data_IF_612279440158
#
_entry.id   IF_612279440158
#
_cell.length_a   1.000
_cell.length_b   1.000
_cell.length_c   1.000
_cell.angle_alpha   90.00
_cell.angle_beta   90.00
_cell.angle_gamma   90.00
#
_symmetry.space_group_name_H-M   'P 1'
#
loop_
_entity.id
_entity.type
_entity.pdbx_description
1 polymer ?
#
# COMPACT_ATOMS: atom_id res chain seq x y z
N UNK A 1 -5.98 -16.05 -14.87
CA UNK A 1 -5.06 -16.53 -14.50
C UNK A 1 -5.14 -14.79 -13.21
N UNK A 2 -5.48 -15.38 -12.06
CA UNK A 2 -5.70 -14.72 -10.56
C UNK A 2 -4.49 -14.02 -10.64
N UNK A 3 -4.52 -12.47 -10.42
CA UNK A 3 -3.38 -11.32 -10.04
C UNK A 3 -2.90 -12.05 -8.68
N UNK A 4 -1.09 -12.02 -8.23
CA UNK A 4 -0.37 -12.95 -7.35
C UNK A 4 -0.38 -11.84 -6.14
N UNK A 5 -1.33 -10.53 -6.89
CA UNK A 5 -1.56 -8.95 -5.37
C UNK A 5 -3.31 -9.45 -5.20
N UNK A 6 -3.42 -8.52 -3.56
CA UNK A 6 -4.58 -8.31 -3.32
C UNK A 6 -4.26 -6.66 -2.76
N UNK A 7 -5.25 -6.52 -2.82
CA UNK A 7 -5.89 -4.88 -2.34
C UNK A 7 -6.81 -5.00 -0.75
N UNK A 8 -6.20 -4.45 0.06
CA UNK A 8 -6.85 -4.37 1.26
C UNK A 8 -7.78 -3.95 1.25
N UNK A 9 -8.86 -4.04 2.22
CA UNK A 9 -9.75 -3.35 2.97
C UNK A 9 -10.06 -3.82 4.07
N UNK A 10 -10.78 -2.81 4.85
CA UNK A 10 -11.53 -2.81 6.19
C UNK A 10 -11.79 -4.10 6.84
N UNK A 11 -12.38 -5.05 6.23
CA UNK A 11 -11.98 -6.27 6.21
C UNK A 11 -10.61 -7.45 6.71
N UNK A 12 -9.97 -6.61 5.66
CA UNK A 12 -8.85 -7.97 5.74
C UNK A 12 -7.19 -7.30 6.24
N UNK A 13 -7.54 -5.55 6.95
CA UNK A 13 -6.61 -5.26 7.06
C UNK A 13 -6.36 -4.80 8.69
N UNK A 14 -7.33 -6.22 9.27
CA UNK A 14 -7.08 -6.11 10.37
C UNK A 14 -6.17 -7.81 10.44
N UNK A 15 -6.44 -8.78 9.86
CA UNK A 15 -5.68 -9.90 10.08
C UNK A 15 -4.46 -10.02 8.66
N UNK A 16 -4.42 -9.00 7.73
CA UNK A 16 -3.44 -9.31 6.86
C UNK A 16 -1.93 -8.53 7.36
N UNK A 17 -1.04 -9.22 6.94
CA UNK A 17 0.67 -8.42 7.17
C UNK A 17 0.58 -6.99 6.24
N UNK A 18 0.98 -6.47 6.88
CA UNK A 18 1.00 -5.11 6.68
C UNK A 18 2.77 -5.02 6.66
N UNK A 19 3.56 -4.96 5.71
CA UNK A 19 4.74 -4.76 5.83
C UNK A 19 5.67 -3.33 5.43
N UNK A 20 5.11 -2.46 6.07
CA UNK A 20 5.25 -1.03 6.51
C UNK A 20 6.81 -1.10 7.32
N UNK A 21 7.62 0.06 6.75
CA UNK A 21 8.72 0.49 7.84
C UNK A 21 8.41 0.62 9.40
N UNK A 22 7.30 1.08 9.50
CA UNK A 22 6.36 1.08 10.88
C UNK A 22 6.72 -0.03 11.37
N UNK A 23 6.63 -0.82 11.24
CA UNK A 23 6.24 -2.87 11.53
C UNK A 23 7.30 -3.28 12.34
N UNK A 24 8.69 -2.79 12.95
CA UNK A 24 9.60 -4.07 13.25
C UNK A 24 9.85 -3.35 14.80
N UNK A 25 9.74 -4.21 15.98
CA UNK A 25 10.18 -4.13 17.28
C UNK A 25 9.33 -3.59 18.13
N UNK A 26 10.12 -2.74 18.12
CA UNK A 26 9.54 -1.55 19.59
C UNK A 26 7.92 -0.87 19.10
N UNK A 27 7.56 -1.12 18.09
CA UNK A 27 6.85 -0.29 17.07
C UNK A 27 5.59 -0.75 16.73
N UNK A 28 5.17 -1.85 18.02
CA UNK A 28 3.50 -2.17 17.13
C UNK A 28 2.74 -1.26 17.68
N UNK A 29 2.68 -0.24 18.19
CA UNK A 29 1.45 0.58 18.45
C UNK A 29 1.74 1.54 17.36
N UNK A 30 2.89 2.25 16.81
CA UNK A 30 3.14 2.04 15.23
C UNK A 30 2.35 1.52 14.00
N UNK A 31 2.53 0.06 13.72
CA UNK A 31 1.53 -0.87 12.92
C UNK A 31 0.30 -0.56 13.66
N UNK A 32 -0.19 -0.85 14.72
CA UNK A 32 -1.71 -0.35 14.87
C UNK A 32 -2.32 1.22 14.40
N UNK A 33 -1.29 2.19 14.97
CA UNK A 33 -1.73 3.76 13.69
C UNK A 33 -1.62 3.28 12.77
N UNK A 34 -1.12 2.88 12.08
CA UNK A 34 -0.76 2.50 10.34
C UNK A 34 -2.55 2.01 10.09
N UNK A 35 -2.55 0.60 10.56
CA UNK A 35 -3.77 -0.34 10.32
C UNK A 35 -4.89 1.19 10.61
N UNK A 36 -5.33 1.66 11.42
CA UNK A 36 -6.45 2.72 11.66
C UNK A 36 -6.44 3.43 10.83
N UNK A 37 -5.46 4.34 10.72
CA UNK A 37 -4.94 4.95 9.38
C UNK A 37 -5.82 4.44 8.18
N UNK A 38 -4.86 3.34 7.43
CA UNK A 38 -5.49 2.75 6.54
C UNK A 38 -6.71 2.82 6.78
N UNK A 39 -7.65 1.78 7.38
CA UNK A 39 -9.05 1.92 7.87
C UNK A 39 -10.10 2.27 7.40
N UNK A 40 -9.30 4.12 7.32
CA UNK A 40 -10.01 5.36 7.64
C UNK A 40 -9.58 5.68 6.26
N UNK A 41 -8.37 5.78 5.51
CA UNK A 41 -8.42 6.45 4.24
C UNK A 41 -8.92 5.32 2.99
N UNK A 42 -8.98 4.17 3.13
CA UNK A 42 -10.16 3.29 2.24
C UNK A 42 -11.54 4.02 2.02
N UNK A 43 -11.86 4.86 3.04
CA UNK A 43 -13.12 5.61 2.38
C UNK A 43 -12.94 7.14 1.59
N UNK A 44 -11.68 7.23 1.23
CA UNK A 44 -11.38 8.48 1.04
C UNK A 44 -10.49 7.78 -0.41
N UNK A 45 -10.60 6.42 -0.85
CA UNK A 45 -10.04 5.78 -2.04
C UNK A 45 -8.67 5.86 -1.89
N UNK A 46 -8.09 5.33 -1.30
CA UNK A 46 -6.71 4.91 -0.58
C UNK A 46 -6.25 3.46 -1.29
N UNK A 47 -5.74 2.85 -1.79
CA UNK A 47 -5.89 1.91 -2.02
C UNK A 47 -4.23 1.27 -1.77
N UNK A 48 -4.17 0.63 -0.96
CA UNK A 48 -3.02 -0.48 -0.46
C UNK A 48 -2.83 -1.74 -0.83
N UNK A 49 -2.13 -2.15 -2.09
CA UNK A 49 -2.22 -3.44 -2.88
C UNK A 49 -0.40 -3.80 -2.41
N UNK A 50 -0.87 -5.06 -1.70
CA UNK A 50 0.06 -6.08 -1.86
C UNK A 50 0.56 -7.42 -2.45
N UNK A 51 1.67 -8.38 -2.92
CA UNK A 51 1.88 -9.47 -2.59
C UNK A 51 1.19 -10.43 -1.81
N UNK A 52 0.56 -11.41 -2.15
CA UNK A 52 -0.07 -12.55 -1.33
C UNK A 52 0.68 -13.13 -0.69
N UNK A 53 2.08 -12.46 0.15
CA UNK A 53 3.06 -13.63 0.61
C UNK A 53 3.54 -12.76 1.98
N UNK A 54 4.16 -13.48 2.55
CA UNK A 54 4.50 -12.40 4.10
C UNK A 54 5.90 -11.57 2.90
N UNK A 55 5.71 -10.01 3.20
CA UNK A 55 7.12 -10.02 2.69
C UNK A 55 6.74 -8.21 2.41
N UNK A 56 8.08 -7.37 1.79
CA UNK A 56 8.05 -5.62 1.81
C UNK A 56 8.11 -6.20 0.11
N UNK A 57 6.77 -5.95 -0.20
CA UNK A 57 5.98 -5.89 -1.79
C UNK A 57 4.93 -5.19 -1.82
N UNK A 58 4.79 -4.16 -2.01
CA UNK A 58 3.48 -3.41 -1.75
C UNK A 58 3.69 -1.84 -2.44
N UNK A 59 2.34 -1.59 -2.70
CA UNK A 59 2.02 0.00 -3.40
C UNK A 59 0.86 0.71 -2.72
N UNK A 60 1.04 1.41 -2.19
CA UNK A 60 0.03 2.90 -1.50
C UNK A 60 -0.29 3.80 -2.54
N UNK A 61 -1.47 4.17 -2.93
CA UNK A 61 -1.96 5.30 -4.06
C UNK A 61 -3.22 5.29 -3.76
N UNK A 62 -3.26 7.13 -3.72
CA UNK A 62 -4.66 7.64 -3.10
C UNK A 62 -5.20 8.86 -4.06
N UNK A 63 -6.20 9.12 -4.47
CA UNK A 63 -6.45 10.53 -5.63
C UNK A 63 -5.89 11.35 -5.00
N UNK A 64 -5.60 12.27 -5.58
CA UNK A 64 -4.32 13.79 -5.00
C UNK A 64 -5.09 14.76 -4.37
N UNK A 65 -6.69 14.59 -4.06
CA UNK A 65 -7.23 15.50 -3.39
C UNK A 65 -6.93 15.10 -1.86
N UNK A 66 -7.04 13.63 -1.35
CA UNK A 66 -6.65 13.07 -0.22
C UNK A 66 -5.13 12.54 0.31
N UNK A 67 -4.64 13.37 -0.78
CA UNK A 67 -2.97 13.03 -0.49
C UNK A 67 -2.87 14.19 0.60
N UNK A 68 -1.99 13.77 1.30
CA UNK A 68 -0.95 14.00 2.66
C UNK A 68 0.12 14.98 2.23
N UNK A 69 0.20 15.47 0.96
CA UNK A 69 1.08 16.49 0.51
C UNK A 69 0.26 17.84 0.06
N UNK A 70 1.96 18.98 -0.21
CA UNK A 70 1.03 20.41 -0.22
C UNK A 70 1.06 20.05 -2.03
N UNK A 71 0.25 19.69 -2.50
CA UNK A 71 0.24 19.38 -4.45
C UNK A 71 -1.31 19.92 -4.36
N UNK A 72 -1.57 20.54 -6.06
CA UNK A 72 -2.64 20.27 -6.37
C UNK A 72 -3.10 19.77 -7.89
N UNK A 73 -3.54 18.67 -8.08
CA UNK A 73 -3.29 17.79 -9.05
C UNK A 73 -4.55 16.71 -9.71
N UNK A 74 -6.04 18.04 -9.95
CA UNK A 74 -6.68 17.19 -9.59
C UNK A 74 -6.71 16.33 -11.09
N UNK A 75 -7.87 14.91 -10.52
CA UNK A 75 -7.75 13.98 -11.34
C UNK A 75 -6.25 12.96 -11.25
N UNK A 76 -5.11 12.78 -10.38
CA UNK A 76 -3.88 12.48 -10.42
C UNK A 76 -3.98 11.72 -9.00
N UNK A 77 -3.59 10.39 -9.59
CA UNK A 77 -3.14 8.82 -8.28
C UNK A 77 -1.87 9.98 -7.38
N UNK A 78 -1.51 9.74 -6.76
CA UNK A 78 -0.46 9.86 -5.65
C UNK A 78 0.30 8.86 -4.73
N UNK A 79 1.59 8.53 -5.42
CA UNK A 79 2.20 6.90 -4.89
C UNK A 79 2.51 7.82 -3.51
N UNK A 80 1.62 7.33 -2.33
CA UNK A 80 2.25 7.39 -0.85
C UNK A 80 3.31 6.97 -1.11
N UNK A 81 3.27 5.40 -0.82
CA UNK A 81 4.73 4.13 -0.72
C UNK A 81 4.77 3.42 -1.92
N UNK A 82 5.85 3.45 -2.19
CA UNK A 82 6.51 1.63 -3.08
C UNK A 82 7.70 1.01 -2.74
N UNK A 83 7.17 -0.15 -2.40
CA UNK A 83 8.25 -0.85 -1.43
C UNK A 83 8.23 -2.09 -1.89
N UNK A 84 10.04 -2.46 -2.92
CA UNK A 84 9.93 -4.09 -3.02
C UNK A 84 11.38 -4.11 -2.55
N UNK A 85 11.23 -5.10 -1.56
CA UNK A 85 12.81 -5.78 -0.98
C UNK A 85 12.81 -7.72 -0.66
N UNK A 86 14.32 -7.27 0.26
CA UNK A 86 14.91 -8.84 0.44
C UNK A 86 14.48 -9.64 -1.29
N UNK A 87 14.13 -10.91 -1.04
CA UNK A 87 14.24 -11.94 -1.63
C UNK A 87 13.05 -11.76 -3.27
N UNK A 88 12.67 -10.63 -3.02
CA UNK A 88 11.52 -10.39 -4.22
C UNK A 88 12.67 -8.83 -5.11
N UNK A 89 13.29 -8.83 -4.98
CA UNK A 89 14.18 -7.88 -5.60
C UNK A 89 14.77 -8.45 -6.74
N UNK A 90 14.62 -8.36 -8.35
CA UNK A 90 14.62 -8.68 -9.51
C UNK A 90 13.50 -9.27 -10.22
N UNK A 91 12.65 -9.25 -9.56
CA UNK A 91 11.38 -10.23 -10.07
C UNK A 91 10.69 -9.06 -10.78
N UNK A 92 10.77 -8.39 -11.50
CA UNK A 92 9.97 -6.97 -11.79
C UNK A 92 8.22 -7.06 -11.07
N UNK A 93 8.26 -7.16 -9.82
CA UNK A 93 6.99 -6.72 -8.68
C UNK A 93 6.93 -5.04 -8.89
N UNK A 94 8.17 -4.38 -9.25
CA UNK A 94 7.93 -2.65 -8.65
C UNK A 94 6.93 -2.44 -10.30
N UNK A 95 7.33 -3.26 -11.38
CA UNK A 95 6.94 -2.78 -12.52
C UNK A 95 5.41 -2.86 -12.74
N UNK A 96 5.25 -4.43 -11.43
CA UNK A 96 3.67 -4.66 -12.12
C UNK A 96 3.08 -4.06 -10.72
N UNK A 97 3.32 -3.64 -9.86
CA UNK A 97 2.72 -2.79 -8.81
C UNK A 97 2.53 -1.16 -9.68
N UNK A 98 3.59 -0.94 -10.34
CA UNK A 98 3.28 0.71 -10.73
C UNK A 98 2.29 0.44 -12.03
N UNK A 99 2.74 -0.31 -12.88
CA UNK A 99 1.41 -0.86 -13.94
C UNK A 99 -0.01 -0.75 -13.34
N UNK A 100 0.12 -1.39 -12.38
CA UNK A 100 -1.40 -1.37 -11.97
C UNK A 100 -1.69 0.10 -11.26
N UNK A 101 -0.64 0.80 -10.79
CA UNK A 101 -1.33 2.02 -10.01
C UNK A 101 -1.81 3.54 -11.34
N UNK A 102 -1.15 2.72 -12.52
CA UNK A 102 -1.13 3.62 -13.93
C UNK A 102 -2.49 3.38 -14.35
N UNK A 103 -2.92 2.37 -14.64
CA UNK A 103 -4.11 1.56 -14.52
C UNK A 103 -5.48 1.77 -13.65
N UNK A 104 -5.44 2.11 -12.58
CA UNK A 104 -6.15 2.84 -11.44
C UNK A 104 -6.74 4.26 -11.67
#
# INVERSE_FOLDING_TARGET
>A
MTSPYLNLNIDSIAHEHICCAIGKGKHQKGEQIKRDWLAQEFEHGLIFRKLNERGKVFIEIVPSEYALKPIVAPNFMVIHCLWVSGKFKGHAHGKSLLDFAIDE
#
